data_IF_129374213148
#
_entry.id   IF_129374213148
#
_cell.length_a   1.000
_cell.length_b   1.000
_cell.length_c   1.000
_cell.angle_alpha   90.00
_cell.angle_beta   90.00
_cell.angle_gamma   90.00
#
_symmetry.space_group_name_H-M   'P 1'
#
loop_
_entity.id
_entity.type
_entity.pdbx_description
1 polymer ?
#
# COMPACT_ATOMS: atom_id res chain seq x y z
N UNK A 1 -67.74 2.24 3.42
CA UNK A 1 -66.49 1.80 2.46
C UNK A 1 -65.81 0.87 2.50
N UNK A 2 -65.23 0.27 1.19
CA UNK A 2 -64.44 -1.37 0.80
C UNK A 2 -62.91 -0.70 0.71
N UNK A 3 -62.10 -0.74 1.74
CA UNK A 3 -60.63 -0.39 1.75
C UNK A 3 -59.88 -1.65 0.82
N UNK A 4 -60.00 -1.51 -0.34
CA UNK A 4 -58.42 -1.96 -1.07
C UNK A 4 -57.67 -2.07 -0.56
N UNK A 5 -57.07 -3.27 0.01
CA UNK A 5 -55.36 -3.31 0.13
C UNK A 5 -54.83 -3.74 -1.16
N UNK A 6 -53.54 -2.88 -1.67
CA UNK A 6 -52.80 -3.55 -3.12
C UNK A 6 -52.06 -4.44 -2.22
N UNK A 7 -51.70 -5.20 -2.30
CA UNK A 7 -50.38 -6.49 -2.21
C UNK A 7 -49.49 -5.67 -2.88
N UNK A 8 -48.57 -5.26 -3.10
CA UNK A 8 -47.22 -5.10 -3.74
C UNK A 8 -45.91 -5.98 -3.62
N UNK A 9 -46.22 -6.90 -4.90
CA UNK A 9 -45.41 -7.98 -4.39
C UNK A 9 -43.87 -7.26 -5.16
N UNK A 10 -43.12 -6.55 -4.22
CA UNK A 10 -41.66 -6.31 -4.39
C UNK A 10 -40.78 -7.70 -4.73
N UNK A 11 -40.44 -7.87 -6.19
CA UNK A 11 -39.93 -9.14 -6.67
C UNK A 11 -38.07 -8.59 -6.09
N UNK A 12 -37.20 -8.90 -5.43
CA UNK A 12 -36.47 -8.69 -4.93
C UNK A 12 -35.39 -9.71 -5.99
N UNK A 13 -34.80 -9.29 -6.99
CA UNK A 13 -33.74 -9.93 -7.68
C UNK A 13 -32.37 -10.46 -6.91
N UNK A 14 -32.47 -11.35 -6.40
CA UNK A 14 -31.56 -12.35 -5.40
C UNK A 14 -30.00 -12.21 -6.49
N UNK A 15 -29.37 -10.81 -6.70
CA UNK A 15 -28.17 -11.20 -7.41
C UNK A 15 -27.17 -12.41 -6.26
N UNK A 16 -27.37 -13.16 -7.13
CA UNK A 16 -26.35 -14.50 -6.83
C UNK A 16 -24.96 -13.65 -6.50
N UNK A 17 -24.68 -13.20 -5.46
CA UNK A 17 -23.26 -13.00 -5.11
C UNK A 17 -22.40 -14.13 -5.24
N UNK A 18 -21.61 -13.87 -6.36
CA UNK A 18 -20.08 -15.25 -6.70
C UNK A 18 -19.33 -15.66 -4.96
N UNK A 19 -19.85 -16.61 -4.71
CA UNK A 19 -19.11 -16.98 -3.66
C UNK A 19 -17.18 -17.37 -3.73
N UNK A 20 -16.79 -16.36 -3.23
CA UNK A 20 -15.64 -15.92 -2.98
C UNK A 20 -14.80 -15.60 -1.97
N UNK A 21 -13.96 -15.95 -1.25
CA UNK A 21 -13.59 -15.70 -0.25
C UNK A 21 -11.83 -14.78 -0.68
N UNK A 22 -11.69 -13.57 0.10
CA UNK A 22 -10.21 -12.78 0.08
C UNK A 22 -10.03 -13.40 1.45
N UNK A 23 -8.93 -12.87 1.20
CA UNK A 23 -7.19 -13.14 2.07
C UNK A 23 -6.43 -12.11 2.11
N UNK A 24 -5.91 -11.30 3.29
CA UNK A 24 -5.58 -9.99 3.35
C UNK A 24 -4.39 -10.55 4.03
N UNK A 25 -3.04 -10.64 3.43
CA UNK A 25 -1.45 -10.69 4.61
C UNK A 25 -1.17 -9.60 4.13
N UNK A 26 -0.12 -9.20 5.13
CA UNK A 26 0.78 -7.66 4.88
C UNK A 26 1.34 -7.91 6.36
N UNK A 27 2.83 -6.95 6.97
CA UNK A 27 3.22 -6.69 7.88
C UNK A 27 3.04 -4.96 8.03
N UNK A 28 3.14 -4.08 9.49
CA UNK A 28 3.57 -3.07 9.97
C UNK A 28 4.69 -3.52 10.38
N UNK A 29 5.89 -2.61 9.62
CA UNK A 29 6.99 -2.19 10.57
C UNK A 29 7.10 -0.72 11.06
N UNK A 30 7.62 -0.89 12.63
CA UNK A 30 7.48 0.07 13.58
C UNK A 30 9.11 0.03 14.52
N UNK A 31 9.67 0.76 14.95
CA UNK A 31 10.69 1.14 15.96
C UNK A 31 10.42 1.76 16.95
N UNK A 32 10.97 1.35 17.37
CA UNK A 32 11.09 2.30 19.29
C UNK A 32 11.91 2.33 19.71
N UNK A 33 12.11 3.30 20.43
CA UNK A 33 13.47 3.67 21.20
C UNK A 33 12.92 2.65 22.70
N UNK A 34 13.79 2.31 23.89
CA UNK A 34 13.53 1.81 25.07
C UNK A 34 12.80 1.96 25.83
N UNK A 35 12.11 4.28 25.90
CA UNK A 35 11.39 4.84 26.39
C UNK A 35 9.71 4.02 25.99
N UNK A 36 9.75 3.32 24.95
CA UNK A 36 8.73 2.57 24.01
C UNK A 36 8.10 4.12 22.94
N UNK A 37 8.73 5.23 22.78
CA UNK A 37 8.37 6.30 21.73
C UNK A 37 9.13 5.90 20.45
N UNK A 38 7.78 5.47 19.77
CA UNK A 38 8.26 5.05 17.97
C UNK A 38 8.89 6.27 17.41
N UNK A 39 10.37 5.87 16.46
CA UNK A 39 11.16 6.47 16.01
C UNK A 39 10.72 6.74 14.66
N UNK A 40 10.99 7.85 14.16
CA UNK A 40 10.87 8.39 12.80
C UNK A 40 12.48 7.63 11.92
N UNK A 41 12.05 7.49 10.45
CA UNK A 41 13.44 7.12 9.70
C UNK A 41 12.83 6.40 8.67
N UNK A 42 11.90 5.05 8.60
CA UNK A 42 11.30 4.28 8.16
C UNK A 42 10.75 4.29 7.07
N UNK A 43 10.89 5.46 6.70
CA UNK A 43 10.54 5.97 4.65
C UNK A 43 11.85 5.28 3.86
N UNK A 44 13.09 5.18 4.78
CA UNK A 44 14.06 4.53 4.01
C UNK A 44 13.94 2.94 3.42
N UNK A 45 13.26 3.01 1.60
CA UNK A 45 13.44 1.41 0.79
C UNK A 45 14.51 1.41 1.41
N UNK A 46 15.00 -0.02 1.00
CA UNK A 46 16.53 -0.90 1.23
C UNK A 46 16.35 -1.89 0.15
N UNK A 47 14.55 -2.33 -0.23
CA UNK A 47 14.58 -3.77 -1.15
C UNK A 47 14.19 -2.78 -2.67
N UNK A 48 14.64 -2.83 -3.89
CA UNK A 48 13.65 -2.53 -5.20
C UNK A 48 12.62 -3.58 -5.53
N UNK A 49 11.77 -2.65 -5.63
CA UNK A 49 10.85 -3.44 -6.03
C UNK A 49 10.58 -3.49 -7.70
N UNK A 50 9.81 -4.62 -8.17
CA UNK A 50 10.02 -4.97 -9.95
C UNK A 50 9.62 -3.35 -10.66
N UNK A 51 10.21 -3.41 -11.74
CA UNK A 51 9.79 -2.20 -12.69
C UNK A 51 8.91 -2.32 -13.18
N UNK A 52 7.61 -3.15 -13.02
CA UNK A 52 6.09 -2.74 -13.52
C UNK A 52 5.29 -2.22 -12.48
N UNK A 53 5.80 -2.57 -11.19
CA UNK A 53 5.13 -1.90 -10.22
C UNK A 53 4.65 -0.48 -10.58
N UNK A 54 3.60 -0.04 -10.03
CA UNK A 54 3.17 1.25 -10.29
C UNK A 54 3.28 2.25 -8.56
N UNK A 55 3.80 3.63 -8.79
CA UNK A 55 3.66 4.45 -7.86
C UNK A 55 3.31 5.55 -7.80
N UNK A 56 3.46 6.69 -6.98
CA UNK A 56 2.91 7.60 -7.09
C UNK A 56 4.01 8.52 -7.30
N UNK A 57 3.72 9.87 -8.01
CA UNK A 57 5.42 10.28 -8.49
C UNK A 57 6.16 10.94 -7.59
N UNK A 58 6.95 10.58 -7.44
CA UNK A 58 8.37 10.78 -6.32
C UNK A 58 8.30 10.24 -5.15
N UNK A 59 7.68 8.91 -5.74
CA UNK A 59 7.72 7.62 -4.54
C UNK A 59 8.25 6.52 -5.46
N UNK A 60 8.82 6.13 -6.22
CA UNK A 60 9.28 5.33 -7.04
C UNK A 60 10.90 4.84 -6.52
N UNK A 61 10.43 3.64 -6.18
CA UNK A 61 11.85 2.57 -5.78
C UNK A 61 12.00 1.77 -6.67
N UNK A 62 12.48 1.60 -7.97
CA UNK A 62 12.86 0.77 -9.08
C UNK A 62 12.00 0.74 -10.27
N UNK A 63 10.59 1.24 -10.15
CA UNK A 63 9.94 1.90 -10.89
C UNK A 63 10.30 2.34 -12.24
N UNK A 64 10.02 2.39 -13.36
CA UNK A 64 10.35 3.16 -14.59
C UNK A 64 9.50 4.83 -14.66
N UNK A 65 9.93 5.55 -13.93
CA UNK A 65 8.94 7.02 -13.72
C UNK A 65 8.43 7.47 -14.50
N UNK A 66 7.28 7.94 -14.99
CA UNK A 66 6.50 8.46 -15.63
C UNK A 66 6.88 10.00 -16.13
N UNK A 67 7.92 9.86 -17.50
CA UNK A 67 8.73 11.19 -17.69
C UNK A 67 7.31 11.85 -18.20
N UNK A 68 6.38 11.81 -18.69
CA UNK A 68 5.28 12.99 -19.38
C UNK A 68 5.14 13.53 -17.83
N UNK A 69 4.83 12.83 -16.85
CA UNK A 69 4.21 13.16 -15.48
C UNK A 69 5.57 14.53 -15.34
N UNK A 70 6.52 14.23 -15.15
CA UNK A 70 8.07 14.58 -14.79
C UNK A 70 8.21 15.92 -15.66
N UNK A 71 7.77 16.09 -17.00
CA UNK A 71 8.59 16.97 -18.04
C UNK A 71 6.66 18.22 -17.56
N UNK A 72 5.79 17.69 -17.26
CA UNK A 72 4.65 18.32 -16.76
C UNK A 72 5.01 19.05 -15.80
N UNK A 73 5.31 18.40 -14.16
CA UNK A 73 5.77 18.97 -13.08
C UNK A 73 6.65 20.01 -13.27
N UNK A 74 7.39 19.80 -13.85
CA UNK A 74 8.85 21.22 -14.46
C UNK A 74 8.48 22.56 -15.31
N UNK A 75 7.38 21.84 -16.57
CA UNK A 75 6.73 22.92 -16.63
C UNK A 75 5.76 23.97 -16.01
N UNK A 76 4.95 23.61 -14.42
CA UNK A 76 4.23 24.36 -13.75
C UNK A 76 4.88 24.69 -12.76
N UNK A 77 5.97 24.05 -12.53
CA UNK A 77 6.28 24.24 -11.01
C UNK A 77 7.62 24.75 -11.48
N UNK A 78 8.51 24.11 -12.61
CA UNK A 78 9.85 24.58 -12.92
C UNK A 78 11.00 24.14 -11.99
N UNK A 79 10.38 22.88 -11.16
CA UNK A 79 11.43 22.56 -10.17
C UNK A 79 10.59 20.90 -9.94
N UNK A 80 10.42 19.37 -10.08
CA UNK A 80 10.16 18.66 -9.22
C UNK A 80 10.49 18.84 -7.71
N UNK A 81 11.60 19.49 -7.44
CA UNK A 81 11.87 19.75 -5.87
C UNK A 81 12.61 18.35 -5.92
N UNK A 82 12.66 17.21 -6.55
CA UNK A 82 13.39 16.03 -6.57
C UNK A 82 14.03 15.11 -7.45
N UNK A 83 14.56 14.41 -7.52
CA UNK A 83 15.32 13.67 -8.50
C UNK A 83 14.50 12.95 -9.91
N UNK A 84 15.23 13.11 -10.81
CA UNK A 84 14.48 12.59 -11.84
C UNK A 84 14.24 11.25 -11.55
N UNK A 85 13.47 10.49 -12.42
CA UNK A 85 12.59 8.95 -12.51
C UNK A 85 13.88 7.94 -12.79
N UNK A 86 15.08 8.18 -13.25
CA UNK A 86 16.23 7.48 -13.71
C UNK A 86 17.45 7.47 -12.89
N UNK A 87 17.34 7.89 -11.37
CA UNK A 87 18.27 8.11 -10.65
C UNK A 87 18.58 7.77 -9.44
N UNK A 88 18.18 5.74 -9.08
CA UNK A 88 18.46 5.74 -7.85
C UNK A 88 19.37 5.68 -6.82
N UNK A 89 18.28 6.40 -5.79
CA UNK A 89 18.86 7.05 -4.45
C UNK A 89 19.29 8.23 -4.54
N UNK A 90 18.92 9.12 -5.60
CA UNK A 90 19.01 10.02 -5.45
C UNK A 90 17.92 11.04 -5.43
N UNK A 91 17.12 11.91 -4.20
CA UNK A 91 16.08 12.78 -3.95
C UNK A 91 14.94 11.99 -4.65
N UNK A 92 14.28 11.08 -3.46
CA UNK A 92 12.69 11.21 -3.57
C UNK A 92 12.02 12.02 -3.52
N UNK A 93 10.73 12.23 -3.41
CA UNK A 93 9.98 12.83 -2.80
C UNK A 93 9.81 13.25 -1.64
N UNK A 94 9.97 14.26 -0.90
CA UNK A 94 10.56 13.97 0.93
C UNK A 94 9.29 13.74 1.81
N UNK A 95 9.85 13.31 2.61
CA UNK A 95 8.66 12.52 3.54
C UNK A 95 9.18 12.51 4.73
N UNK A 96 8.28 13.20 5.87
CA UNK A 96 8.11 13.64 7.07
C UNK A 96 7.53 12.91 8.28
N UNK A 97 7.79 12.84 9.41
CA UNK A 97 7.21 12.23 10.54
C UNK A 97 6.78 10.90 10.34
N UNK A 98 7.46 9.89 9.38
CA UNK A 98 6.79 8.44 8.82
C UNK A 98 7.53 7.76 10.68
N UNK A 99 6.36 6.78 11.00
CA UNK A 99 6.83 6.01 12.12
C UNK A 99 6.51 4.57 11.81
N UNK A 100 6.00 4.39 10.95
CA UNK A 100 5.11 2.94 10.47
C UNK A 100 5.38 3.04 9.00
N UNK A 101 5.77 1.71 8.41
CA UNK A 101 6.10 1.39 7.05
C UNK A 101 5.22 -0.11 7.42
N UNK A 102 4.36 0.42 6.18
CA UNK A 102 3.43 -1.12 5.65
C UNK A 102 4.25 -1.67 4.19
N UNK A 103 4.88 -2.82 4.25
CA UNK A 103 5.94 -3.74 4.11
C UNK A 103 5.13 -4.24 2.54
N UNK A 104 4.07 -4.90 2.48
CA UNK A 104 3.65 -5.58 1.23
C UNK A 104 2.44 -6.35 1.57
N UNK A 105 1.50 -5.39 2.35
CA UNK A 105 0.25 -6.22 1.47
C UNK A 105 -0.37 -6.78 0.18
N UNK A 106 -0.57 -7.60 0.49
CA UNK A 106 -0.99 -8.48 -0.54
C UNK A 106 -2.71 -8.91 -0.54
N UNK A 107 -3.64 -8.75 -1.51
CA UNK A 107 -4.74 -9.56 -1.20
C UNK A 107 -4.92 -10.82 -2.59
N UNK A 108 -5.46 -11.76 -1.85
CA UNK A 108 -5.24 -13.00 -2.65
C UNK A 108 -6.90 -13.51 -2.63
N UNK A 109 -7.54 -13.98 -3.78
CA UNK A 109 -9.44 -14.24 -4.12
C UNK A 109 -9.14 -15.76 -4.10
N UNK A 110 -10.34 -16.11 -3.76
CA UNK A 110 -9.91 -17.22 -3.65
C UNK A 110 -11.47 -17.40 -4.36
N UNK A 111 -12.12 -18.36 -5.28
CA UNK A 111 -13.35 -19.13 -5.79
C UNK A 111 -13.35 -20.16 -6.64
N UNK A 112 -14.18 -20.74 -6.59
CA UNK A 112 -14.57 -22.24 -7.35
C UNK A 112 -15.28 -21.55 -8.96
N UNK A 113 -15.76 -20.25 -8.91
CA UNK A 113 -16.19 -20.21 -9.76
C UNK A 113 -15.81 -20.45 -11.69
N UNK A 114 -16.89 -20.75 -12.37
CA UNK A 114 -16.02 -21.07 -13.53
C UNK A 114 -16.19 -20.24 -14.43
N UNK A 115 -17.02 -19.08 -14.37
CA UNK A 115 -16.97 -17.92 -15.30
C UNK A 115 -15.76 -16.63 -14.51
N UNK A 116 -15.64 -15.59 -14.44
CA UNK A 116 -15.03 -14.55 -14.30
C UNK A 116 -15.94 -13.64 -13.98
N UNK A 117 -15.58 -12.78 -13.14
CA UNK A 117 -16.96 -11.73 -12.10
C UNK A 117 -16.00 -10.56 -12.03
N UNK A 118 -17.02 -9.65 -11.69
CA UNK A 118 -16.20 -8.55 -11.50
C UNK A 118 -16.04 -8.73 -10.09
N UNK A 119 -15.15 -7.62 -9.44
CA UNK A 119 -15.09 -7.12 -8.18
C UNK A 119 -14.26 -5.91 -7.93
N UNK A 120 -15.23 -4.90 -6.73
CA UNK A 120 -14.41 -3.57 -6.78
C UNK A 120 -14.00 -3.86 -5.40
N UNK A 121 -12.82 -3.87 -5.12
CA UNK A 121 -12.17 -3.37 -4.33
C UNK A 121 -11.80 -2.00 -3.29
N UNK A 122 -11.95 -1.97 -1.86
CA UNK A 122 -11.32 -0.60 -1.82
C UNK A 122 -10.42 -0.58 -0.31
N UNK A 123 -9.37 0.18 -0.12
CA UNK A 123 -8.35 -0.35 0.88
C UNK A 123 -8.06 1.05 1.46
N UNK A 124 -8.61 1.72 2.94
CA UNK A 124 -8.11 2.55 3.56
C UNK A 124 -6.89 2.84 4.27
N UNK A 125 -6.24 3.51 4.26
CA UNK A 125 -4.83 3.61 5.19
C UNK A 125 -5.00 4.71 5.69
N UNK A 126 -5.24 4.84 7.22
CA UNK A 126 -5.98 5.82 8.47
C UNK A 126 -4.41 6.06 8.73
N UNK A 127 -3.97 7.29 8.80
CA UNK A 127 -2.73 8.04 9.04
C UNK A 127 -1.79 7.43 8.33
N UNK A 128 -2.09 6.86 7.17
CA UNK A 128 -0.74 6.96 6.27
C UNK A 128 -1.10 7.32 4.51
N UNK A 129 -0.22 7.19 3.76
CA UNK A 129 -0.87 7.02 2.33
C UNK A 129 0.09 5.90 1.54
N UNK A 130 -1.00 5.03 0.69
CA UNK A 130 -0.60 4.46 -0.24
C UNK A 130 0.57 4.36 -1.34
N UNK A 131 2.00 4.54 -0.98
CA UNK A 131 2.59 4.74 -2.07
C UNK A 131 3.19 4.23 -3.36
N UNK A 132 2.80 2.37 -3.57
CA UNK A 132 3.21 1.72 -4.60
C UNK A 132 2.45 0.64 -4.24
N UNK A 133 2.07 -0.26 -5.66
CA UNK A 133 0.91 -0.91 -5.73
C UNK A 133 0.81 -1.13 -7.22
N UNK A 134 0.47 -2.34 -7.19
CA UNK A 134 -0.25 -3.67 -8.35
C UNK A 134 -1.13 -4.43 -8.70
N UNK A 135 -2.16 -4.83 -9.55
CA UNK A 135 -1.85 -4.28 -10.95
C UNK A 135 -2.50 -2.51 -10.52
N UNK A 136 -2.99 -2.09 -11.78
CA UNK A 136 -2.96 -0.25 -11.72
C UNK A 136 -4.67 -0.61 -10.95
N UNK A 137 -4.45 0.26 -10.44
CA UNK A 137 -5.97 0.95 -9.58
C UNK A 137 -6.83 1.93 -10.37
N UNK A 138 -7.79 1.80 -10.18
CA UNK A 138 -8.71 2.06 -10.92
C UNK A 138 -9.23 3.30 -10.20
N UNK A 139 -8.69 3.63 -9.01
CA UNK A 139 -9.02 5.21 -8.11
C UNK A 139 -8.30 4.99 -6.73
N UNK A 140 -8.51 6.13 -5.86
CA UNK A 140 -8.01 6.29 -4.25
C UNK A 140 -7.13 7.90 -4.62
N UNK A 141 -6.59 7.49 -3.38
CA UNK A 141 -5.69 9.07 -3.26
C UNK A 141 -5.16 9.32 -4.23
N UNK A 142 -4.89 10.58 -4.23
CA UNK A 142 -3.85 11.63 -4.99
C UNK A 142 -2.63 12.16 -3.96
N UNK A 143 -1.99 12.23 -3.66
CA UNK A 143 -1.14 12.97 -3.04
C UNK A 143 -0.88 14.48 -3.24
N UNK A 144 -0.96 15.01 -2.36
CA UNK A 144 -0.83 16.75 -2.92
C UNK A 144 0.14 17.42 -3.51
N UNK A 145 -0.50 17.58 -4.73
CA UNK A 145 0.59 19.13 -5.46
C UNK A 145 0.53 20.46 -4.94
N UNK A 146 1.57 20.87 -4.61
CA UNK A 146 1.82 22.28 -3.83
C UNK A 146 1.31 22.90 -5.32
N UNK A 147 0.46 24.34 -4.50
CA UNK A 147 0.42 25.55 -5.51
C UNK A 147 1.25 25.82 -6.56
N UNK A 148 1.16 25.84 -7.64
CA UNK A 148 2.41 26.31 -8.52
C UNK A 148 2.63 27.69 -8.28
N UNK A 149 3.84 28.15 -8.75
CA UNK A 149 4.38 29.59 -8.52
C UNK A 149 3.67 30.61 -9.65
N UNK A 150 3.75 31.73 -9.60
CA UNK A 150 3.20 33.10 -10.64
C UNK A 150 4.33 32.63 -11.94
N UNK A 151 5.72 32.64 -11.36
CA UNK A 151 6.52 32.69 -12.43
C UNK A 151 7.71 31.17 -12.43
N UNK A 152 6.97 30.31 -13.12
CA UNK A 152 7.94 28.88 -12.65
C UNK A 152 9.13 28.98 -12.83
N UNK A 153 9.87 29.75 -14.49
CA UNK A 153 11.37 29.89 -14.30
C UNK A 153 12.42 30.60 -13.17
N UNK A 154 11.30 31.90 -12.42
CA UNK A 154 12.53 32.59 -11.75
C UNK A 154 12.22 32.04 -10.12
N UNK A 155 10.91 31.85 -10.25
CA UNK A 155 10.45 31.51 -8.98
C UNK A 155 10.37 29.94 -9.04
N UNK A 156 10.72 28.94 -9.04
CA UNK A 156 10.49 27.58 -8.78
C UNK A 156 9.89 27.20 -7.88
N UNK A 157 9.10 26.15 -7.75
CA UNK A 157 8.55 25.92 -6.36
C UNK A 157 9.26 25.14 -5.52
N UNK A 158 9.56 25.67 -4.29
CA UNK A 158 10.58 25.01 -3.28
C UNK A 158 10.28 23.56 -2.87
N UNK A 159 11.93 23.09 -2.20
CA UNK A 159 11.74 21.16 -2.15
C UNK A 159 10.60 21.16 -0.86
N UNK A 160 10.70 22.47 -0.04
CA UNK A 160 9.86 22.20 1.23
C UNK A 160 8.27 21.41 0.81
N UNK A 161 7.88 22.05 -0.10
CA UNK A 161 6.45 22.72 -0.48
C UNK A 161 5.68 21.20 -0.96
N UNK A 162 6.89 20.33 -1.23
CA UNK A 162 6.52 18.84 -1.64
C UNK A 162 6.30 17.91 -0.91
N UNK A 163 6.83 18.28 0.88
CA UNK A 163 7.05 17.35 1.96
C UNK A 163 5.57 16.57 1.86
N UNK A 164 5.43 15.73 2.50
CA UNK A 164 4.38 14.86 2.77
C UNK A 164 5.19 14.61 4.47
N UNK A 165 4.18 15.44 5.37
CA UNK A 165 4.20 15.54 6.53
C UNK A 165 3.21 14.61 7.07
N UNK A 166 3.28 13.84 7.82
CA UNK A 166 2.38 12.69 8.41
C UNK A 166 2.59 13.11 9.69
N UNK A 167 2.95 13.81 10.58
CA UNK A 167 2.33 14.71 11.74
C UNK A 167 0.76 15.03 11.72
N UNK A 168 0.44 15.35 10.56
CA UNK A 168 -0.83 16.05 10.32
C UNK A 168 -1.88 14.79 9.92
N UNK A 169 -2.99 14.87 10.29
CA UNK A 169 -3.99 13.65 9.29
C UNK A 169 -3.84 13.45 8.01
N UNK A 170 -3.48 12.01 7.95
CA UNK A 170 -3.66 11.64 6.55
C UNK A 170 -4.81 10.56 6.42
N UNK A 171 -5.29 10.54 5.30
CA UNK A 171 -6.51 9.24 5.19
C UNK A 171 -5.83 9.09 3.62
N UNK A 172 -5.24 7.61 3.41
CA UNK A 172 -4.77 6.95 2.29
C UNK A 172 -5.85 6.10 1.54
N UNK A 173 -5.92 6.27 0.42
CA UNK A 173 -6.85 4.83 0.04
C UNK A 173 -6.63 4.55 -1.40
N UNK A 174 -6.80 3.29 -1.77
CA UNK A 174 -6.56 3.06 -3.17
C UNK A 174 -7.95 1.58 -3.83
N UNK A 175 -7.87 2.02 -4.67
CA UNK A 175 -9.68 0.72 -5.34
C UNK A 175 -9.55 0.62 -6.27
N UNK A 176 -9.28 -0.75 -6.28
CA UNK A 176 -9.27 -1.47 -7.70
C UNK A 176 -10.86 -1.72 -8.06
N UNK A 177 -11.04 -2.47 -9.80
CA UNK A 177 -12.14 -2.89 -10.49
C UNK A 177 -11.24 -3.60 -11.23
N UNK A 178 -11.45 -4.97 -10.74
CA UNK A 178 -11.08 -6.18 -11.70
C UNK A 178 -11.75 -7.01 -11.98
N UNK A 179 -11.13 -8.13 -13.48
CA UNK A 179 -12.55 -9.45 -13.03
C UNK A 179 -11.76 -10.17 -12.12
N UNK A 180 -12.16 -11.02 -11.32
CA UNK A 180 -11.56 -12.24 -10.87
C UNK A 180 -11.71 -13.24 -11.76
N UNK A 181 -10.55 -13.94 -12.42
CA UNK A 181 -10.84 -14.84 -13.09
C UNK A 181 -10.83 -16.41 -12.73
N UNK A 182 -11.38 -17.17 -13.44
CA UNK A 182 -11.93 -18.54 -13.20
C UNK A 182 -10.27 -19.35 -13.05
N UNK A 183 -10.54 -20.70 -11.71
CA UNK A 183 -9.25 -21.06 -11.55
C UNK A 183 -8.17 -21.84 -12.31
N UNK A 184 -7.34 -21.34 -12.81
CA UNK A 184 -6.52 -21.76 -13.90
C UNK A 184 -5.02 -21.80 -13.81
N UNK A 185 -4.64 -23.52 -14.22
CA UNK A 185 -3.08 -23.49 -14.01
C UNK A 185 -2.36 -23.29 -15.06
N UNK A 186 -3.23 -22.10 -16.10
CA UNK A 186 -2.39 -21.73 -16.92
C UNK A 186 -2.16 -20.56 -17.33
N UNK A 187 -2.65 -19.40 -16.37
CA UNK A 187 -2.25 -18.20 -15.73
C UNK A 187 -1.39 -17.72 -16.03
N UNK A 188 -0.96 -16.58 -17.30
CA UNK A 188 0.57 -16.43 -17.27
C UNK A 188 0.44 -15.26 -16.06
N UNK A 189 1.00 -14.97 -15.16
CA UNK A 189 1.42 -14.66 -14.31
C UNK A 189 3.19 -13.76 -14.47
N UNK A 190 3.71 -14.36 -14.44
CA UNK A 190 5.01 -14.21 -15.32
C UNK A 190 5.59 -12.64 -15.52
N UNK A 191 6.12 -11.90 -15.12
CA UNK A 191 6.03 -10.99 -15.43
C UNK A 191 8.12 -10.56 -16.03
N UNK A 192 8.65 -9.46 -16.83
CA UNK A 192 9.75 -9.06 -16.99
C UNK A 192 10.17 -8.43 -15.62
N UNK A 193 11.65 -8.34 -15.12
CA UNK A 193 11.73 -7.83 -13.71
C UNK A 193 11.00 -8.06 -12.68
N UNK A 194 10.24 -9.42 -12.64
CA UNK A 194 9.80 -10.56 -11.25
C UNK A 194 11.26 -10.57 -10.16
N UNK A 195 11.08 -10.30 -9.12
CA UNK A 195 12.15 -10.58 -8.57
C UNK A 195 11.75 -12.09 -7.68
N UNK A 196 12.51 -12.40 -6.62
CA UNK A 196 12.01 -13.41 -5.32
C UNK A 196 11.14 -13.35 -4.80
N UNK A 197 11.12 -12.07 -3.91
CA UNK A 197 9.85 -11.62 -3.12
C UNK A 197 8.99 -11.32 -3.88
N UNK A 198 8.63 -11.02 -5.06
CA UNK A 198 6.90 -11.16 -5.72
C UNK A 198 6.61 -12.95 -6.16
N UNK A 199 7.86 -13.69 -6.97
CA UNK A 199 7.53 -14.65 -7.39
C UNK A 199 6.77 -15.51 -5.52
N UNK A 200 7.78 -15.12 -4.63
CA UNK A 200 7.11 -15.80 -3.60
C UNK A 200 5.80 -15.32 -2.90
N UNK A 201 5.18 -14.70 -3.03
CA UNK A 201 4.36 -14.02 -2.94
C UNK A 201 2.98 -15.52 -3.79
N UNK A 202 2.97 -15.38 -4.97
CA UNK A 202 2.41 -16.06 -5.64
C UNK A 202 2.12 -17.46 -4.85
N UNK A 203 0.52 -17.83 -4.70
CA UNK A 203 0.25 -18.44 -3.84
C UNK A 203 -0.39 -19.76 -5.11
N UNK A 204 -0.30 -20.89 -4.90
CA UNK A 204 -0.90 -22.05 -6.03
C UNK A 204 -1.94 -21.89 -6.42
N UNK A 205 -2.82 -21.47 -4.88
CA UNK A 205 -4.42 -22.13 -5.23
C UNK A 205 -5.40 -20.15 -5.54
N UNK A 206 -4.67 -19.56 -5.71
CA UNK A 206 -5.48 -17.94 -5.50
C UNK A 206 -5.75 -17.96 -7.11
N UNK A 207 -7.19 -17.14 -7.12
CA UNK A 207 -7.44 -16.72 -8.65
C UNK A 207 -6.85 -15.95 -9.25
N UNK A 208 -6.25 -15.90 -10.32
CA UNK A 208 -5.81 -14.61 -11.27
C UNK A 208 -7.10 -13.26 -11.16
N UNK A 209 -6.61 -11.92 -11.12
CA UNK A 209 -7.52 -10.75 -11.44
C UNK A 209 -6.76 -10.33 -12.48
N UNK A 210 -7.76 -9.92 -12.99
CA UNK A 210 -7.37 -8.53 -14.38
C UNK A 210 -8.28 -7.44 -14.40
N UNK A 211 -7.29 -6.73 -14.60
CA UNK A 211 -8.05 -4.94 -14.47
C UNK A 211 -8.17 -4.77 -15.76
N UNK A 212 -9.18 -3.31 -16.60
CA UNK A 212 -9.36 -3.09 -17.32
C UNK A 212 -8.64 -2.75 -18.43
N UNK A 213 -7.28 -2.32 -18.19
CA UNK A 213 -6.07 -2.56 -18.63
C UNK A 213 -5.51 -3.66 -18.83
N UNK A 214 -5.73 -4.35 -18.84
CA UNK A 214 -5.10 -5.82 -18.93
C UNK A 214 -3.76 -6.36 -18.87
N UNK A 215 -3.63 -6.01 -17.29
CA UNK A 215 -2.72 -6.00 -16.31
C UNK A 215 -3.19 -7.14 -15.42
N UNK A 216 -2.63 -8.02 -15.64
CA UNK A 216 -3.07 -9.32 -14.75
C UNK A 216 -1.93 -9.75 -13.43
N UNK A 217 -2.64 -10.32 -12.24
CA UNK A 217 -1.71 -11.01 -11.08
C UNK A 217 -2.14 -12.16 -10.39
N UNK A 218 -2.15 -12.65 -9.81
CA UNK A 218 -2.11 -13.94 -8.31
C UNK A 218 -3.10 -13.39 -7.02
N UNK A 219 -3.06 -11.65 -7.43
CA UNK A 219 -3.32 -10.74 -5.50
C UNK A 219 -2.66 -9.38 -6.62
N UNK A 220 -3.74 -8.30 -5.63
CA UNK A 220 -3.58 -6.97 -5.48
C UNK A 220 -2.37 -6.69 -4.39
N UNK A 221 -1.44 -6.11 -5.27
CA UNK A 221 -0.56 -5.64 -3.75
C UNK A 221 -0.27 -3.85 -3.91
N UNK A 222 -0.01 -3.60 -2.74
CA UNK A 222 0.14 -2.48 -1.78
C UNK A 222 1.01 -2.20 -1.22
N UNK A 223 1.62 -1.31 -0.78
CA UNK A 223 2.29 -0.73 0.05
C UNK A 223 2.53 0.96 0.58
N UNK A 224 3.00 0.97 1.97
CA UNK A 224 2.59 2.65 2.32
C UNK A 224 3.20 3.34 3.38
N UNK A 225 3.48 4.24 3.74
CA UNK A 225 4.36 5.00 4.52
C UNK A 225 3.41 5.65 6.04
N UNK A 226 3.41 6.09 7.09
CA UNK A 226 2.15 6.15 7.88
C UNK A 226 2.81 6.88 9.04
N UNK A 227 1.89 7.16 9.81
CA UNK A 227 2.36 7.80 11.32
C UNK A 227 0.95 7.52 12.28
N UNK A 228 0.54 6.12 12.63
CA UNK A 228 -0.16 5.82 13.46
C UNK A 228 0.42 5.15 14.59
N UNK A 229 -0.41 4.83 15.62
CA UNK A 229 -0.18 4.00 17.03
C UNK A 229 -0.52 2.48 16.59
N UNK A 230 0.57 1.60 16.54
CA UNK A 230 0.03 0.64 15.69
C UNK A 230 -0.41 -0.30 17.15
N UNK A 231 -0.77 -0.19 18.49
CA UNK A 231 -1.65 -0.76 19.55
C UNK A 231 -0.40 -1.62 20.35
N UNK A 232 0.54 -2.03 19.62
CA UNK A 232 1.96 -2.99 20.59
C UNK A 232 2.54 -2.46 20.46
N UNK A 233 2.92 -1.53 22.00
CA UNK A 233 4.11 -0.92 22.47
C UNK A 233 5.13 -2.19 23.40
N UNK A 234 6.25 -1.59 22.59
CA UNK A 234 7.55 -1.97 23.39
C UNK A 234 8.16 -1.16 24.26
N UNK A 235 8.59 -1.39 25.51
CA UNK A 235 9.69 -0.92 26.34
C UNK A 235 10.80 -1.70 27.05
N UNK A 236 11.76 -0.99 26.96
CA UNK A 236 13.16 -1.78 27.93
C UNK A 236 13.34 -1.40 29.21
N UNK A 237 13.32 -1.30 30.12
CA UNK A 237 14.01 -0.84 31.20
C UNK A 237 15.17 -1.03 31.20
N UNK A 238 15.93 -0.21 32.51
CA UNK A 238 17.15 0.00 32.91
C UNK A 238 17.50 -1.90 33.57
N UNK A 239 17.01 -2.45 33.66
CA UNK A 239 17.37 -3.96 34.07
C UNK A 239 17.33 -5.02 32.79
N UNK A 240 17.10 -4.14 31.80
CA UNK A 240 17.30 -5.03 30.06
C UNK A 240 15.82 -5.82 30.06
N UNK A 241 14.84 -5.83 30.71
CA UNK A 241 13.41 -6.43 30.99
C UNK A 241 12.61 -5.74 29.25
N UNK A 242 12.17 -6.44 28.73
CA UNK A 242 11.07 -6.54 27.22
C UNK A 242 10.01 -6.03 28.44
N UNK A 243 9.39 -5.02 28.25
CA UNK A 243 8.00 -5.14 28.17
C UNK A 243 7.18 -5.35 26.56
N UNK A 244 5.86 -5.55 26.70
CA UNK A 244 5.00 -5.47 25.91
C UNK A 244 3.35 -5.27 26.50
N UNK A 245 3.31 -4.40 25.84
CA UNK A 245 1.64 -3.68 26.30
C UNK A 245 0.64 -3.62 24.99
N UNK A 246 -0.03 -4.66 25.18
CA UNK A 246 -0.96 -4.69 23.77
C UNK A 246 -2.46 -3.95 24.09
N UNK A 247 -2.04 -2.76 23.09
CA UNK A 247 -3.09 -1.63 23.36
C UNK A 247 -3.84 -2.02 21.32
N UNK A 248 -4.07 -2.85 20.56
CA UNK A 248 -4.12 -3.32 19.32
C UNK A 248 -6.22 -3.42 19.43
N UNK A 249 -6.69 -3.10 20.81
CA UNK A 249 -7.78 -3.38 20.97
C UNK A 249 -8.61 -5.32 20.41
N UNK A 250 -7.66 -5.38 20.41
CA UNK A 250 -7.74 -7.12 20.06
C UNK A 250 -6.76 -8.30 20.57
N UNK A 251 -7.29 -9.34 20.99
CA UNK A 251 -6.25 -10.61 20.81
C UNK A 251 -4.84 -10.53 20.11
N UNK A 252 -3.63 -10.56 20.58
CA UNK A 252 -2.60 -11.00 20.11
C UNK A 252 -2.11 -12.73 19.79
N UNK A 253 -2.59 -13.24 19.27
CA UNK A 253 -2.79 -14.72 19.33
C UNK A 253 -1.31 -15.69 19.74
N UNK A 254 -0.07 -14.65 18.90
CA UNK A 254 0.88 -15.02 19.09
C UNK A 254 2.58 -14.00 18.75
N UNK A 255 2.83 -14.25 19.24
CA UNK A 255 4.18 -13.22 19.31
C UNK A 255 5.43 -14.03 19.30
N UNK A 256 6.46 -13.71 19.05
CA UNK A 256 8.06 -13.64 18.44
C UNK A 256 8.82 -13.01 19.07
N UNK A 257 9.65 -13.17 19.79
CA UNK A 257 10.20 -12.26 20.32
C UNK A 257 11.89 -12.79 20.44
N UNK A 258 12.75 -12.15 19.83
CA UNK A 258 14.48 -12.52 19.40
C UNK A 258 15.13 -11.39 19.91
N UNK A 259 16.42 -11.56 20.31
CA UNK A 259 17.08 -10.58 20.87
C UNK A 259 18.00 -10.57 20.31
N UNK A 260 19.04 -9.46 19.47
CA UNK A 260 20.54 -9.72 19.04
C UNK A 260 21.38 -8.83 19.69
N UNK A 261 22.30 -9.36 19.96
CA UNK A 261 23.22 -8.88 20.99
C UNK A 261 24.56 -9.54 19.66
N UNK A 262 25.12 -8.01 19.16
CA UNK A 262 26.26 -8.30 18.16
C UNK A 262 26.16 -9.35 17.32
N UNK A 263 26.79 -10.61 17.68
CA UNK A 263 26.56 -11.62 15.99
C UNK A 263 25.65 -12.45 16.68
N UNK A 264 25.08 -12.52 17.88
CA UNK A 264 24.31 -13.96 19.05
C UNK A 264 23.20 -13.22 18.81
N UNK A 265 22.28 -14.48 18.39
CA UNK A 265 20.36 -14.08 18.34
C UNK A 265 20.59 -15.40 19.12
N UNK A 266 19.63 -14.97 20.26
CA UNK A 266 18.52 -15.15 21.57
C UNK A 266 16.75 -15.56 20.84
N UNK A 267 15.80 -15.86 21.57
CA UNK A 267 14.36 -16.47 20.79
C UNK A 267 14.21 -16.98 22.57
N UNK A 268 12.87 -16.47 22.67
CA UNK A 268 12.08 -16.99 23.72
C UNK A 268 10.72 -17.20 23.36
#
# INVERSE_FOLDING_TARGET
MKTQILLSIASAAVCSASDYQLHEWGTFTTVSGSDGVLLEGLQREEEQLPPFVHSHFGMENGQAGDFAEYARILKVHGTAGFAPPRMKGIGERPVASVTVKMETPVIYFHSDEKKAFPVHVKVGFEGGTISQWYPQRSGGERLPEPVPPLDPATMPTPLAAWTLDFSKPWRGSIEWQVEVLPPSDNAILFKPGDNVGWLRARQPVTNAIRTATGESEGYLFYRGIGRFDPGLRTSVDASETLHLANQSGGDIPYALVFEQSGADIRWA
#
